data_IF_183495788008
#
_entry.id   IF_183495788008
#
_cell.length_a   1.000
_cell.length_b   1.000
_cell.length_c   1.000
_cell.angle_alpha   90.00
_cell.angle_beta   90.00
_cell.angle_gamma   90.00
#
_symmetry.space_group_name_H-M   'P 1'
#
loop_
_entity.id
_entity.type
_entity.pdbx_description
1 polymer ?
#
# COMPACT_ATOMS: atom_id res chain seq x y z
N UNK A 1 -3.98 -7.45 -17.71
CA UNK A 1 -2.96 -6.69 -17.29
C UNK A 1 -3.04 -5.92 -15.74
N UNK A 2 -2.57 -5.95 -14.87
CA UNK A 2 -2.43 -5.34 -13.50
C UNK A 2 -2.12 -3.63 -13.83
N UNK A 3 -2.88 -2.83 -13.63
CA UNK A 3 -2.28 -1.35 -13.65
C UNK A 3 -2.08 -1.30 -12.38
N UNK A 4 -1.07 -0.35 -12.50
CA UNK A 4 0.02 -0.35 -11.18
C UNK A 4 0.24 1.21 -11.19
N UNK A 5 -0.63 2.00 -12.52
CA UNK A 5 -0.14 3.41 -12.22
C UNK A 5 -0.77 4.38 -11.32
N UNK A 6 -1.93 4.01 -10.49
CA UNK A 6 -2.12 4.82 -8.95
C UNK A 6 -1.45 4.01 -7.40
N UNK A 7 -1.00 3.16 -7.91
CA UNK A 7 0.11 2.40 -6.89
C UNK A 7 1.60 3.45 -6.95
N UNK A 8 1.59 3.99 -8.55
CA UNK A 8 2.71 4.66 -8.73
C UNK A 8 2.62 6.12 -7.95
N UNK A 9 1.94 6.63 -8.55
CA UNK A 9 1.26 7.73 -8.19
C UNK A 9 0.99 7.87 -6.95
N UNK A 10 0.66 6.94 -5.71
CA UNK A 10 0.38 7.28 -4.25
C UNK A 10 2.33 7.54 -3.47
N UNK A 11 2.55 6.45 -4.58
CA UNK A 11 4.27 6.22 -3.82
C UNK A 11 4.91 7.62 -4.49
N UNK A 12 4.95 8.18 -5.24
CA UNK A 12 5.49 9.58 -5.16
C UNK A 12 5.13 10.44 -4.69
N UNK A 13 3.86 10.53 -4.29
CA UNK A 13 2.99 11.40 -3.15
C UNK A 13 3.60 10.97 -2.05
N UNK A 14 3.62 9.87 -1.16
CA UNK A 14 4.64 9.43 -0.39
C UNK A 14 5.40 9.93 0.19
N UNK A 15 6.62 9.43 -1.35
CA UNK A 15 8.30 9.90 -0.89
C UNK A 15 8.26 12.07 -0.57
N UNK A 16 7.56 12.78 -1.41
CA UNK A 16 7.51 13.91 -1.74
C UNK A 16 6.75 14.27 -0.19
N UNK A 17 6.07 13.50 0.42
CA UNK A 17 5.75 13.74 2.07
C UNK A 17 6.87 13.44 2.79
N UNK A 18 7.20 12.57 3.22
CA UNK A 18 8.40 12.06 3.62
C UNK A 18 9.28 13.46 3.58
N UNK A 19 9.83 13.80 2.52
CA UNK A 19 11.13 14.69 1.77
C UNK A 19 10.17 16.11 2.49
N UNK A 20 9.09 16.05 2.54
CA UNK A 20 8.72 17.34 3.23
C UNK A 20 8.79 17.84 4.52
N UNK A 21 8.39 16.33 5.16
CA UNK A 21 8.15 16.08 6.47
C UNK A 21 10.00 16.61 7.51
N UNK A 22 10.88 15.90 6.87
CA UNK A 22 12.55 16.09 7.19
C UNK A 22 12.46 17.82 7.09
N UNK A 23 12.08 18.76 6.64
CA UNK A 23 12.19 19.71 6.90
C UNK A 23 11.60 20.83 8.19
N UNK A 24 10.37 20.22 8.82
CA UNK A 24 9.75 20.72 9.56
C UNK A 24 9.32 19.57 10.51
N UNK A 25 9.82 18.43 11.48
CA UNK A 25 10.18 17.35 11.95
C UNK A 25 8.90 17.27 12.96
N UNK A 26 8.88 18.63 13.81
CA UNK A 26 7.97 18.92 14.77
C UNK A 26 6.16 19.32 14.39
N UNK A 27 6.11 19.53 13.06
CA UNK A 27 4.98 19.70 12.57
C UNK A 27 4.35 18.41 12.41
N UNK A 28 2.99 17.97 13.45
CA UNK A 28 2.02 17.46 13.42
C UNK A 28 1.21 17.05 12.29
N UNK A 29 0.61 18.20 11.32
CA UNK A 29 0.28 17.87 10.52
C UNK A 29 0.69 17.17 9.39
N UNK A 30 2.42 17.44 9.12
CA UNK A 30 3.26 17.17 8.57
C UNK A 30 3.12 15.77 8.27
N UNK A 31 3.56 15.49 9.61
CA UNK A 31 3.58 13.64 10.12
C UNK A 31 2.79 12.73 9.45
N UNK A 32 0.98 13.65 10.12
CA UNK A 32 -0.41 12.80 10.05
C UNK A 32 -0.43 12.52 8.22
N UNK A 33 0.07 13.46 7.47
CA UNK A 33 -0.15 13.49 6.21
C UNK A 33 1.02 12.45 5.46
N UNK A 34 1.52 12.19 6.57
CA UNK A 34 2.64 11.55 5.32
C UNK A 34 1.85 9.77 6.35
N UNK A 35 1.53 9.73 7.09
CA UNK A 35 0.93 8.31 8.02
C UNK A 35 -0.31 8.50 6.97
N UNK A 36 -0.59 8.93 6.78
CA UNK A 36 -2.02 8.90 5.40
C UNK A 36 -2.25 8.67 4.54
N UNK A 37 -0.50 8.76 3.83
CA UNK A 37 -0.23 8.29 2.69
C UNK A 37 0.25 7.10 2.50
N UNK A 38 1.42 7.19 3.78
CA UNK A 38 1.32 5.36 3.88
C UNK A 38 0.46 4.66 3.89
N UNK A 39 -0.55 4.74 4.77
CA UNK A 39 -1.47 3.74 4.85
C UNK A 39 -2.71 3.45 3.60
N UNK A 40 -2.33 4.94 2.68
CA UNK A 40 -3.36 4.98 1.25
C UNK A 40 -2.63 4.02 0.00
N UNK A 41 -1.05 3.86 0.03
CA UNK A 41 -0.41 3.64 -0.94
C UNK A 41 0.10 2.07 -0.43
N UNK A 42 0.08 1.54 0.91
CA UNK A 42 -0.33 0.52 1.84
C UNK A 42 -1.55 -0.45 1.24
N UNK A 43 -2.48 -0.18 1.57
CA UNK A 43 -3.78 -0.16 1.09
C UNK A 43 -4.15 -0.90 -0.29
N UNK A 44 -3.45 0.50 -1.45
CA UNK A 44 -3.60 -0.09 -2.63
C UNK A 44 -2.79 -1.16 -3.23
N UNK A 45 -1.57 -1.22 -2.29
CA UNK A 45 -0.20 -2.05 -2.31
C UNK A 45 -1.01 -3.73 -2.08
N UNK A 46 -1.93 -4.20 -1.05
CA UNK A 46 -2.77 -4.94 -0.95
C UNK A 46 -3.91 -5.12 -1.87
N UNK A 47 -4.80 -4.32 -2.32
CA UNK A 47 -5.66 -4.60 -3.73
C UNK A 47 -4.72 -5.02 -4.55
N UNK A 48 -3.53 -4.54 -5.01
CA UNK A 48 -2.88 -4.86 -6.31
C UNK A 48 -2.69 -6.67 -6.17
N UNK A 49 -1.94 -6.93 -4.97
CA UNK A 49 -1.86 -8.32 -4.75
C UNK A 49 -2.63 -9.34 -4.41
N UNK A 50 -4.20 -8.74 -3.89
CA UNK A 50 -5.21 -9.85 -4.25
C UNK A 50 -5.89 -9.52 -5.79
N UNK A 51 -6.04 -8.86 -6.36
CA UNK A 51 -6.22 -8.96 -7.70
C UNK A 51 -5.09 -9.59 -8.97
N UNK A 52 -3.91 -9.72 -8.22
CA UNK A 52 -2.95 -10.68 -8.85
C UNK A 52 -3.40 -12.06 -8.71
N UNK A 53 -3.33 -12.19 -7.35
CA UNK A 53 -3.99 -13.57 -6.63
C UNK A 53 -4.83 -14.29 -7.36
N UNK A 54 -6.20 -13.01 -7.71
CA UNK A 54 -7.32 -13.42 -8.32
C UNK A 54 -7.17 -14.31 -9.77
N UNK A 55 -6.30 -12.95 -10.38
CA UNK A 55 -5.88 -13.63 -11.52
C UNK A 55 -4.96 -15.18 -11.86
N UNK A 56 -4.03 -15.12 -10.84
CA UNK A 56 -3.27 -16.63 -11.23
C UNK A 56 -4.40 -18.02 -10.63
N UNK A 57 -5.01 -17.49 -9.67
CA UNK A 57 -6.02 -18.91 -9.39
C UNK A 57 -7.17 -18.50 -9.51
N UNK A 58 -8.00 -19.05 -9.16
CA UNK A 58 -10.28 -18.39 -9.75
C UNK A 58 -10.08 -19.13 -7.96
N UNK A 59 -9.50 -19.45 -7.22
CA UNK A 59 -9.91 -19.60 -6.01
C UNK A 59 -10.43 -18.03 -4.97
N UNK A 60 -11.33 -18.21 -4.43
CA UNK A 60 -11.77 -16.59 -3.75
C UNK A 60 -10.75 -16.62 -3.22
N UNK A 61 -10.16 -15.19 -2.80
CA UNK A 61 -9.11 -14.91 -2.15
C UNK A 61 -10.32 -14.12 -0.69
N UNK A 62 -11.44 -14.08 -0.57
CA UNK A 62 -11.97 -13.31 0.19
C UNK A 62 -12.22 -13.87 1.59
N UNK A 63 -11.55 -14.57 2.12
CA UNK A 63 -11.44 -15.76 3.37
C UNK A 63 -9.92 -14.97 4.21
N UNK A 64 -9.08 -14.47 3.39
CA UNK A 64 -7.55 -13.72 3.97
C UNK A 64 -7.87 -12.54 4.51
N UNK A 65 -8.18 -12.70 5.91
CA UNK A 65 -8.00 -11.21 6.46
C UNK A 65 -6.30 -11.06 6.17
N UNK A 66 -6.08 -9.35 6.45
CA UNK A 66 -5.04 -8.71 6.38
C UNK A 66 -3.85 -9.44 6.91
N UNK A 67 -4.10 -10.01 8.20
CA UNK A 67 -2.86 -10.92 8.85
C UNK A 67 -2.15 -11.87 8.37
N UNK A 68 -3.12 -12.79 7.24
CA UNK A 68 -3.20 -14.24 6.93
C UNK A 68 -1.81 -14.09 5.82
N UNK A 69 -1.71 -13.35 5.10
CA UNK A 69 -0.76 -13.40 3.78
C UNK A 69 0.98 -14.06 4.07
N UNK A 70 1.14 -13.50 5.46
CA UNK A 70 2.76 -14.02 5.65
C UNK A 70 2.99 -15.68 6.07
N UNK A 71 1.83 -16.35 5.39
CA UNK A 71 1.61 -18.08 5.43
C UNK A 71 1.96 -18.43 4.48
N UNK A 72 1.64 -17.77 3.08
CA UNK A 72 1.20 -18.28 1.98
C UNK A 72 2.86 -17.99 0.90
N UNK A 73 3.54 -17.68 1.52
CA UNK A 73 5.35 -17.01 0.74
C UNK A 73 5.87 -18.51 1.31
N UNK A 74 5.50 -19.23 1.60
CA UNK A 74 6.65 -20.55 2.21
C UNK A 74 5.92 -21.85 2.06
N UNK A 75 5.03 -21.86 1.03
CA UNK A 75 4.46 -23.14 0.50
C UNK A 75 4.82 -23.67 -1.18
#
# INVERSE_FOLDING_TARGET
>A
MLDLSTLTKALDSLERAIERSKSVPEDTEIRDSVIQRFEYSYELSWKMMKRQLEIDSPTPVDVMGFKDIPKLSHS
#
